data_IF_862078765656
#
_entry.id   IF_862078765656
#
_cell.length_a   1.000
_cell.length_b   1.000
_cell.length_c   1.000
_cell.angle_alpha   90.00
_cell.angle_beta   90.00
_cell.angle_gamma   90.00
#
_symmetry.space_group_name_H-M   'P 1'
#
loop_
_entity.id
_entity.type
_entity.pdbx_description
1 polymer ?
#
# COMPACT_ATOMS: atom_id res chain seq x y z
N UNK A 1 -42.04 2.37 -15.13
CA UNK A 1 -41.34 4.08 -15.72
C UNK A 1 -42.42 4.75 -16.66
N UNK A 2 -43.46 4.26 -17.42
CA UNK A 2 -44.96 5.09 -17.94
C UNK A 2 -45.66 5.86 -16.52
N UNK A 3 -46.01 5.22 -15.58
CA UNK A 3 -46.37 6.08 -14.88
C UNK A 3 -45.78 7.46 -14.03
N UNK A 4 -44.23 7.78 -13.65
CA UNK A 4 -43.48 8.91 -13.28
C UNK A 4 -43.65 10.19 -14.37
N UNK A 5 -43.67 9.58 -15.94
CA UNK A 5 -43.56 10.57 -16.67
C UNK A 5 -45.26 11.21 -16.84
N UNK A 6 -46.01 10.75 -16.13
CA UNK A 6 -47.55 11.36 -16.08
C UNK A 6 -47.92 12.41 -14.59
N UNK A 7 -46.84 11.85 -13.64
CA UNK A 7 -47.17 12.41 -12.49
C UNK A 7 -46.49 13.92 -12.39
N UNK A 8 -45.55 14.44 -13.39
CA UNK A 8 -45.20 15.83 -13.64
C UNK A 8 -45.94 16.51 -14.62
N UNK A 9 -46.60 17.73 -14.11
CA UNK A 9 -47.08 18.21 -15.09
C UNK A 9 -46.55 19.27 -16.16
N UNK A 10 -47.25 19.38 -17.42
CA UNK A 10 -46.39 20.27 -18.21
C UNK A 10 -46.56 21.40 -18.02
N UNK A 11 -45.37 21.94 -18.60
CA UNK A 11 -44.70 23.46 -18.28
C UNK A 11 -45.64 24.45 -18.62
N UNK A 12 -46.52 25.20 -18.19
CA UNK A 12 -47.35 26.04 -18.21
C UNK A 12 -46.70 27.38 -18.78
N UNK A 13 -47.30 28.70 -19.32
CA UNK A 13 -46.51 29.64 -19.65
C UNK A 13 -46.54 30.81 -18.74
N UNK A 14 -47.64 30.40 -17.23
CA UNK A 14 -47.45 31.16 -15.71
C UNK A 14 -46.15 30.66 -15.05
N UNK A 15 -45.32 29.69 -15.71
CA UNK A 15 -44.48 28.94 -14.73
C UNK A 15 -43.34 29.74 -14.50
N UNK A 16 -42.52 29.81 -12.87
CA UNK A 16 -41.37 30.21 -13.11
C UNK A 16 -40.39 30.05 -14.08
N UNK A 17 -39.35 30.77 -14.32
CA UNK A 17 -38.16 30.45 -15.00
C UNK A 17 -37.72 29.11 -14.71
N UNK A 18 -37.29 28.10 -15.68
CA UNK A 18 -36.20 26.93 -15.49
C UNK A 18 -34.78 27.55 -14.12
N UNK A 19 -34.55 26.88 -13.28
CA UNK A 19 -33.77 26.58 -12.70
C UNK A 19 -32.44 25.60 -12.43
N UNK A 20 -31.52 25.44 -12.49
CA UNK A 20 -30.53 24.41 -12.69
C UNK A 20 -30.51 24.63 -10.92
N UNK A 21 -30.69 22.92 -10.82
CA UNK A 21 -30.12 22.66 -9.72
C UNK A 21 -29.24 21.48 -9.56
N UNK A 22 -27.94 21.34 -8.69
CA UNK A 22 -27.04 20.27 -8.59
C UNK A 22 -27.51 19.41 -7.57
N UNK A 23 -27.68 18.01 -8.08
CA UNK A 23 -28.06 17.25 -7.21
C UNK A 23 -26.87 16.83 -6.02
N UNK A 24 -27.34 16.54 -4.93
CA UNK A 24 -26.59 16.41 -3.50
C UNK A 24 -26.51 15.04 -3.02
N UNK A 25 -28.03 14.68 -3.60
CA UNK A 25 -28.12 13.08 -2.70
C UNK A 25 -28.85 12.66 -3.70
N UNK A 26 -30.09 11.39 -3.05
CA UNK A 26 -31.00 11.20 -3.95
C UNK A 26 -32.16 11.86 -2.91
N UNK A 27 -32.79 12.79 -4.06
CA UNK A 27 -33.82 13.80 -3.84
C UNK A 27 -33.28 15.04 -3.62
N UNK A 28 -32.21 15.40 -3.29
CA UNK A 28 -31.44 16.25 -2.52
C UNK A 28 -31.18 17.11 -3.80
N UNK A 29 -31.64 18.34 -4.15
CA UNK A 29 -31.40 18.97 -5.25
C UNK A 29 -31.15 20.99 -4.93
N UNK A 30 -29.56 21.28 -5.17
CA UNK A 30 -29.45 22.68 -4.60
C UNK A 30 -28.83 23.48 -5.58
N UNK A 31 -28.96 25.30 -5.55
CA UNK A 31 -28.74 25.94 -6.20
C UNK A 31 -26.76 25.61 -6.61
N UNK A 32 -25.96 25.66 -5.07
CA UNK A 32 -24.77 25.53 -5.13
C UNK A 32 -24.14 24.31 -5.58
N UNK A 33 -23.09 24.09 -6.65
CA UNK A 33 -22.39 23.01 -6.29
C UNK A 33 -21.20 22.50 -5.23
N UNK A 34 -21.35 21.61 -5.21
CA UNK A 34 -20.45 20.53 -4.22
C UNK A 34 -19.83 19.43 -4.30
N UNK A 35 -18.41 19.73 -4.92
CA UNK A 35 -17.37 18.67 -5.36
C UNK A 35 -17.79 17.18 -4.22
N UNK A 36 -18.02 17.65 -2.85
CA UNK A 36 -18.23 16.53 -2.07
C UNK A 36 -19.33 15.63 -2.68
N UNK A 37 -20.16 16.12 -2.32
CA UNK A 37 -21.25 15.47 -2.61
C UNK A 37 -21.85 14.95 -4.10
N UNK A 38 -21.29 15.09 -5.01
CA UNK A 38 -20.84 15.27 -6.25
C UNK A 38 -19.52 13.68 -6.50
N UNK A 39 -18.83 13.79 -5.73
CA UNK A 39 -17.73 13.07 -5.04
C UNK A 39 -18.84 11.70 -4.73
N UNK A 40 -19.53 11.36 -3.74
CA UNK A 40 -20.29 10.33 -2.98
C UNK A 40 -20.67 10.24 -3.62
N UNK A 41 -21.73 10.23 -4.83
CA UNK A 41 -22.76 10.24 -5.77
C UNK A 41 -21.98 9.00 -7.30
N UNK A 42 -20.43 10.24 -7.79
CA UNK A 42 -19.79 9.07 -8.41
C UNK A 42 -18.79 7.74 -7.96
N UNK A 43 -18.71 7.73 -6.34
CA UNK A 43 -18.02 6.83 -5.75
C UNK A 43 -18.93 5.51 -5.28
N UNK A 44 -18.52 4.84 -6.12
CA UNK A 44 -19.39 3.22 -5.41
C UNK A 44 -18.60 3.03 -3.93
N UNK A 45 -19.21 3.04 -2.98
CA UNK A 45 -18.94 3.16 -1.35
C UNK A 45 -18.47 1.82 -1.51
N UNK A 46 -17.71 0.89 -1.63
CA UNK A 46 -17.08 0.07 -1.45
C UNK A 46 -16.23 -0.31 -0.10
N UNK A 47 -16.45 -1.75 0.60
CA UNK A 47 -15.90 -2.00 1.58
C UNK A 47 -14.42 -1.20 1.78
N UNK A 48 -13.55 -0.63 2.50
CA UNK A 48 -12.44 -0.56 2.58
C UNK A 48 -11.16 -1.61 2.44
N UNK A 49 -10.40 -2.09 1.75
CA UNK A 49 -9.68 -3.22 1.87
C UNK A 49 -9.13 -3.31 2.87
N UNK A 50 -8.87 -4.44 4.06
CA UNK A 50 -8.00 -5.05 4.87
C UNK A 50 -6.89 -4.19 4.68
N UNK A 51 -6.03 -3.95 3.39
CA UNK A 51 -4.62 -3.88 3.34
C UNK A 51 -4.35 -2.40 3.13
N UNK A 52 -5.66 -1.73 3.30
CA UNK A 52 -5.68 -0.33 3.15
C UNK A 52 -4.61 0.37 4.69
N UNK A 53 -4.74 -0.48 5.89
CA UNK A 53 -4.22 -0.45 7.01
C UNK A 53 -2.30 -0.58 7.18
N UNK A 54 -2.19 -1.13 5.66
CA UNK A 54 -0.56 -1.61 5.70
C UNK A 54 -0.16 -0.11 5.09
N UNK A 55 -0.99 0.26 4.15
CA UNK A 55 -0.61 1.09 3.21
C UNK A 55 -0.49 2.57 4.30
N UNK A 56 -1.56 2.42 4.41
CA UNK A 56 -2.06 4.35 5.24
C UNK A 56 -1.58 4.03 6.60
N UNK A 57 -0.96 5.08 7.40
CA UNK A 57 -0.74 4.88 8.77
C UNK A 57 0.62 6.06 9.08
N UNK A 58 0.23 6.76 10.13
CA UNK A 58 0.85 7.93 10.97
C UNK A 58 2.46 7.77 10.39
N UNK A 59 3.38 6.75 10.79
CA UNK A 59 4.51 6.72 10.79
C UNK A 59 5.08 6.59 8.79
N UNK A 60 3.72 5.99 8.29
CA UNK A 60 4.47 5.45 6.82
C UNK A 60 5.41 6.79 6.27
N UNK A 61 6.01 6.37 5.07
CA UNK A 61 6.92 7.39 4.26
C UNK A 61 5.93 7.27 3.11
N UNK A 62 5.75 8.61 2.34
CA UNK A 62 4.87 8.68 1.01
C UNK A 62 5.26 8.19 0.05
N UNK A 63 6.23 8.16 0.12
CA UNK A 63 7.52 7.27 -1.75
C UNK A 63 7.01 6.03 -0.99
N UNK A 64 6.93 5.34 -0.30
CA UNK A 64 6.69 3.81 0.34
C UNK A 64 5.65 3.54 -0.15
N UNK A 65 4.67 4.33 0.94
CA UNK A 65 3.13 3.77 0.90
C UNK A 65 2.63 4.20 -0.82
N UNK A 66 2.97 4.71 -1.07
CA UNK A 66 2.92 4.78 -2.77
C UNK A 66 3.38 3.62 -3.70
N UNK A 67 4.34 2.93 -3.49
CA UNK A 67 4.96 1.97 -3.89
C UNK A 67 4.07 0.23 -3.73
N UNK A 68 4.09 0.43 -2.13
CA UNK A 68 2.95 -0.60 -1.56
C UNK A 68 2.01 -0.85 -1.95
N UNK A 69 1.03 0.67 -2.07
CA UNK A 69 -0.21 0.62 -2.71
C UNK A 69 -0.33 0.29 -4.04
N UNK A 70 0.85 0.37 -5.12
CA UNK A 70 0.92 -0.23 -6.52
C UNK A 70 0.72 -1.41 -6.04
N UNK A 71 1.83 -1.99 -5.36
CA UNK A 71 2.01 -3.77 -5.27
C UNK A 71 0.47 -4.20 -4.93
N UNK A 72 -0.17 -3.30 -4.04
CA UNK A 72 -1.23 -4.32 -3.32
C UNK A 72 -2.44 -4.38 -4.90
N UNK A 73 -2.30 -2.92 -5.32
CA UNK A 73 -2.91 -3.29 -6.80
C UNK A 73 -2.42 -4.35 -8.38
N UNK A 74 -1.49 -4.66 -8.12
CA UNK A 74 -0.42 -5.39 -9.36
C UNK A 74 0.01 -4.52 -10.34
N UNK A 75 0.28 -3.12 -10.10
CA UNK A 75 0.49 -2.24 -10.73
C UNK A 75 1.88 -2.09 -11.17
N UNK A 76 2.99 -2.53 -10.65
CA UNK A 76 4.61 -2.47 -10.25
C UNK A 76 4.53 -3.50 -11.95
N UNK A 77 6.03 -2.82 -12.35
CA UNK A 77 6.49 -3.67 -13.42
C UNK A 77 7.04 -4.81 -13.33
N UNK A 78 6.24 -5.74 -13.39
CA UNK A 78 6.47 -7.08 -12.83
C UNK A 78 6.68 -8.17 -14.12
N UNK A 79 7.18 -9.12 -14.21
CA UNK A 79 7.52 -9.89 -15.32
C UNK A 79 6.79 -10.49 -15.49
N UNK A 80 4.89 -10.69 -15.72
CA UNK A 80 4.28 -10.95 -16.04
C UNK A 80 3.32 -10.09 -16.49
N UNK A 81 3.75 -8.55 -15.89
CA UNK A 81 3.12 -7.44 -16.34
C UNK A 81 3.72 -6.80 -17.58
N UNK A 82 5.00 -7.33 -17.78
CA UNK A 82 6.02 -7.17 -19.12
C UNK A 82 5.70 -7.85 -19.95
N UNK A 83 5.27 -9.12 -19.80
CA UNK A 83 5.00 -10.18 -20.72
C UNK A 83 3.69 -10.19 -21.44
N UNK A 84 2.60 -9.28 -20.87
CA UNK A 84 1.59 -8.53 -21.71
C UNK A 84 2.05 -7.64 -22.86
N UNK A 85 3.35 -6.93 -22.66
CA UNK A 85 3.78 -6.22 -23.53
C UNK A 85 4.94 -7.04 -24.51
N UNK A 86 4.99 -8.15 -24.71
CA UNK A 86 5.61 -9.18 -25.68
C UNK A 86 7.23 -9.54 -24.91
N UNK A 87 7.49 -8.84 -24.13
CA UNK A 87 8.80 -9.05 -22.66
C UNK A 87 8.50 -9.83 -21.99
N UNK A 88 9.43 -11.38 -21.98
CA UNK A 88 9.16 -12.41 -21.69
C UNK A 88 10.56 -11.80 -20.41
N UNK A 89 10.27 -12.04 -19.38
CA UNK A 89 11.69 -11.48 -18.15
C UNK A 89 11.84 -12.41 -16.86
N UNK A 90 12.71 -12.78 -16.68
CA UNK A 90 12.85 -13.94 -15.62
C UNK A 90 12.80 -12.79 -14.40
N UNK A 91 12.63 -13.33 -12.95
CA UNK A 91 12.80 -12.56 -11.66
C UNK A 91 14.63 -12.01 -11.97
N UNK A 92 14.62 -11.12 -11.95
CA UNK A 92 15.83 -10.89 -12.26
C UNK A 92 16.93 -10.46 -10.90
N UNK A 93 16.16 -11.23 -9.35
CA UNK A 93 16.81 -11.50 -7.45
C UNK A 93 16.89 -13.04 -7.80
N UNK A 94 16.05 -13.79 -8.57
CA UNK A 94 16.72 -15.29 -8.56
C UNK A 94 16.75 -16.05 -9.65
N UNK A 95 16.18 -15.60 -10.88
CA UNK A 95 16.07 -16.24 -12.15
C UNK A 95 14.61 -17.10 -12.26
N UNK A 96 13.98 -16.75 -10.97
CA UNK A 96 12.59 -17.65 -12.27
C UNK A 96 12.13 -17.05 -12.76
N UNK A 97 11.34 -18.36 -13.71
CA UNK A 97 10.88 -17.43 -15.38
C UNK A 97 9.67 -16.70 -14.85
N UNK A 98 8.81 -17.03 -13.76
CA UNK A 98 7.72 -16.30 -13.91
C UNK A 98 7.00 -15.44 -12.18
N UNK A 99 7.98 -14.23 -12.85
CA UNK A 99 7.46 -13.45 -11.63
C UNK A 99 6.65 -12.79 -11.22
N UNK A 100 6.08 -13.38 -10.56
CA UNK A 100 4.30 -12.02 -10.09
C UNK A 100 4.78 -11.25 -8.90
N UNK A 101 3.91 -10.22 -8.68
CA UNK A 101 4.47 -9.71 -7.58
C UNK A 101 4.54 -10.47 -6.17
N UNK A 102 3.85 -11.75 -5.80
CA UNK A 102 3.87 -12.37 -5.09
C UNK A 102 5.15 -13.07 -4.49
N UNK A 103 5.54 -13.91 -5.90
CA UNK A 103 7.07 -14.08 -5.74
C UNK A 103 8.34 -12.96 -5.33
N UNK A 104 8.02 -11.84 -6.09
CA UNK A 104 9.05 -11.01 -6.22
C UNK A 104 9.55 -10.23 -4.69
N UNK A 105 8.10 -10.19 -3.89
CA UNK A 105 7.97 -9.49 -2.71
C UNK A 105 8.35 -10.79 -1.46
N UNK A 106 8.35 -11.91 -1.48
CA UNK A 106 7.86 -12.82 -0.42
C UNK A 106 8.17 -14.23 -1.11
N UNK A 107 7.92 -14.92 -1.70
CA UNK A 107 8.28 -16.25 -2.27
C UNK A 107 9.43 -16.38 -3.33
N UNK A 108 10.37 -15.21 -3.92
CA UNK A 108 12.01 -15.13 -3.90
C UNK A 108 12.59 -15.41 -3.33
N UNK A 109 13.68 -16.67 -3.10
CA UNK A 109 14.51 -16.55 -2.20
C UNK A 109 15.73 -15.38 -1.46
N UNK A 110 15.92 -14.77 -2.67
CA UNK A 110 16.73 -13.31 -2.42
C UNK A 110 16.08 -12.41 -1.36
N UNK A 111 14.55 -11.84 -2.11
CA UNK A 111 13.76 -11.51 -1.07
C UNK A 111 13.34 -11.84 0.34
N UNK A 112 13.25 -12.83 0.04
CA UNK A 112 12.56 -13.58 1.24
C UNK A 112 13.26 -13.53 2.48
N UNK A 113 14.90 -14.11 2.09
CA UNK A 113 15.94 -13.58 2.80
C UNK A 113 15.97 -12.25 3.68
N UNK A 114 16.15 -11.55 2.37
CA UNK A 114 15.92 -9.95 3.11
C UNK A 114 14.38 -9.85 4.23
N UNK A 115 13.04 -10.21 4.03
CA UNK A 115 12.22 -10.30 4.71
C UNK A 115 13.13 -10.85 6.14
N UNK A 116 12.98 -12.21 6.38
CA UNK A 116 13.41 -12.62 7.41
C UNK A 116 14.22 -12.29 8.02
N UNK A 117 15.78 -11.56 8.18
CA UNK A 117 16.33 -11.61 8.31
C UNK A 117 15.89 -9.90 8.94
N UNK A 118 15.18 -8.80 8.63
CA UNK A 118 14.37 -8.01 8.96
C UNK A 118 13.43 -7.94 10.33
N UNK A 119 12.63 -8.88 9.98
CA UNK A 119 11.26 -9.48 10.76
C UNK A 119 11.48 -10.37 11.11
N UNK A 120 12.27 -11.19 11.48
CA UNK A 120 12.37 -12.64 11.75
C UNK A 120 11.85 -12.36 13.59
N UNK A 121 12.95 -11.41 14.00
CA UNK A 121 12.32 -11.36 15.62
C UNK A 121 11.27 -10.74 15.92
N UNK A 122 10.63 -10.57 15.06
CA UNK A 122 8.91 -10.00 15.52
C UNK A 122 8.14 -11.16 15.12
N UNK A 123 8.23 -12.02 13.97
CA UNK A 123 7.31 -12.66 13.76
C UNK A 123 7.38 -13.84 14.22
N UNK A 124 8.47 -14.28 14.74
CA UNK A 124 9.38 -15.61 14.82
C UNK A 124 8.68 -16.99 13.99
N UNK A 125 8.12 -17.96 14.44
CA UNK A 125 7.83 -18.96 13.17
C UNK A 125 6.39 -18.43 12.05
N UNK A 126 5.86 -17.32 12.66
CA UNK A 126 5.18 -17.05 11.67
C UNK A 126 5.55 -15.98 10.25
N UNK A 127 6.53 -15.95 9.91
CA UNK A 127 7.17 -15.41 8.80
C UNK A 127 6.67 -16.85 7.64
N UNK A 128 5.97 -16.01 6.59
CA UNK A 128 5.13 -17.30 5.70
C UNK A 128 6.15 -16.60 3.77
N UNK A 129 6.27 -17.32 3.03
CA UNK A 129 6.58 -16.55 1.50
C UNK A 129 5.51 -16.60 1.12
N UNK A 130 4.15 -17.18 1.84
CA UNK A 130 2.65 -16.30 0.84
C UNK A 130 2.47 -14.76 1.38
N UNK A 131 2.13 -14.22 0.14
CA UNK A 131 1.60 -12.74 0.54
C UNK A 131 0.73 -13.07 1.17
N UNK A 132 -0.77 -12.88 1.38
CA UNK A 132 -1.90 -13.06 2.03
C UNK A 132 -1.93 -13.22 3.42
N UNK A 133 -1.23 -14.73 3.74
CA UNK A 133 -0.61 -15.15 4.79
C UNK A 133 0.00 -13.77 5.90
N UNK A 134 1.24 -13.56 4.81
CA UNK A 134 2.22 -12.23 5.42
C UNK A 134 1.64 -10.90 5.89
N UNK A 135 0.67 -10.77 4.74
CA UNK A 135 -0.50 -9.66 5.21
C UNK A 135 -1.15 -9.66 6.15
N UNK A 136 -1.67 -10.88 6.19
CA UNK A 136 -2.67 -11.22 7.58
C UNK A 136 -1.98 -11.03 8.59
N UNK A 137 -1.51 -11.47 8.52
CA UNK A 137 -0.27 -12.16 10.27
C UNK A 137 0.31 -10.00 10.66
N UNK A 138 0.96 -9.59 9.33
CA UNK A 138 0.99 -7.95 9.62
C UNK A 138 -0.21 -7.21 9.97
N UNK A 139 -1.44 -7.56 9.70
CA UNK A 139 -2.93 -6.83 10.35
C UNK A 139 -3.58 -7.44 11.42
N UNK A 140 -2.75 -8.69 11.95
CA UNK A 140 -3.53 -9.22 13.23
C UNK A 140 -3.21 -8.08 14.66
N UNK A 141 -5.10 -8.11 14.92
CA UNK A 141 -5.17 -7.53 16.17
C UNK A 141 -4.36 -7.83 17.45
N UNK A 142 -3.93 -8.77 17.50
CA UNK A 142 -2.96 -9.63 18.47
C UNK A 142 -2.06 -9.23 19.09
N UNK A 143 -1.42 -7.88 18.40
CA UNK A 143 0.17 -7.59 19.08
C UNK A 143 0.02 -6.04 18.99
N UNK A 144 1.11 -5.39 20.07
CA UNK A 144 1.32 -4.55 20.37
C UNK A 144 1.05 -3.82 19.52
N UNK A 145 1.08 -2.56 19.95
CA UNK A 145 0.49 -1.50 18.69
C UNK A 145 1.77 -0.72 17.98
N UNK A 146 3.34 -0.91 18.90
CA UNK A 146 4.23 -0.28 18.50
C UNK A 146 5.42 -1.38 17.54
N UNK A 147 4.71 -2.98 17.62
CA UNK A 147 5.08 -3.75 17.05
C UNK A 147 4.40 -4.27 16.15
N UNK A 148 3.08 -3.83 15.87
CA UNK A 148 2.32 -3.78 14.15
C UNK A 148 2.83 -2.29 13.23
N UNK A 149 3.40 -0.80 13.86
CA UNK A 149 3.88 -0.20 13.14
C UNK A 149 5.48 -0.62 12.69
N UNK A 150 5.94 -1.23 13.43
CA UNK A 150 7.25 -1.23 13.06
C UNK A 150 7.33 -2.35 12.04
N UNK A 151 6.29 -3.48 11.90
CA UNK A 151 6.24 -4.39 10.89
C UNK A 151 5.86 -3.80 9.62
N UNK A 152 4.77 -2.68 9.56
CA UNK A 152 3.89 -1.87 8.77
C UNK A 152 5.37 -1.49 7.98
N UNK A 153 6.21 -0.59 8.76
CA UNK A 153 7.34 0.05 8.56
C UNK A 153 8.39 -0.82 7.65
N UNK A 154 8.84 -1.87 7.78
CA UNK A 154 9.23 -2.87 7.84
C UNK A 154 9.08 -3.38 6.00
N UNK A 155 7.29 -3.72 6.18
CA UNK A 155 6.69 -3.85 5.00
C UNK A 155 7.08 -3.02 4.08
N UNK A 156 6.71 -1.81 4.21
CA UNK A 156 6.72 -0.58 3.37
C UNK A 156 8.54 -0.22 3.09
N UNK A 157 9.17 -0.36 3.32
CA UNK A 157 10.76 -0.05 3.38
C UNK A 157 11.53 -1.25 2.95
N UNK A 158 11.24 -2.97 2.71
CA UNK A 158 10.86 -3.90 1.86
C UNK A 158 10.80 -3.69 0.28
N UNK A 159 8.96 -3.81 0.50
CA UNK A 159 8.69 -3.57 -0.85
C UNK A 159 9.59 -2.50 -1.60
N UNK A 160 9.67 -1.10 -1.09
CA UNK A 160 9.87 -0.16 -1.84
C UNK A 160 11.42 -0.47 -2.53
N UNK A 161 12.67 -1.08 -1.82
CA UNK A 161 14.05 -1.79 -1.77
C UNK A 161 14.12 -2.26 -2.73
N UNK A 162 12.94 -3.52 -2.99
CA UNK A 162 13.10 -4.92 -3.31
C UNK A 162 12.93 -4.50 -5.06
N UNK A 163 12.13 -3.47 -4.77
CA UNK A 163 11.38 -2.70 -6.25
C UNK A 163 12.21 -1.99 -7.05
N UNK A 164 13.13 -1.23 -5.94
CA UNK A 164 13.97 -0.26 -6.61
C UNK A 164 15.46 -1.17 -7.08
N UNK A 165 15.62 -2.48 -6.02
CA UNK A 165 16.75 -2.95 -6.74
C UNK A 165 16.63 -4.05 -8.10
N UNK A 166 15.30 -4.64 -8.06
CA UNK A 166 15.20 -4.94 -9.32
C UNK A 166 14.94 -4.09 -10.18
N UNK A 167 14.29 -3.08 -10.39
CA UNK A 167 14.89 -1.97 -11.52
C UNK A 167 16.21 -1.82 -11.89
N UNK A 168 17.22 -1.41 -10.68
CA UNK A 168 18.42 -1.26 -10.73
C UNK A 168 19.11 -2.38 -11.30
N UNK A 169 19.09 -3.61 -11.54
CA UNK A 169 19.16 -5.00 -11.35
C UNK A 169 18.55 -4.27 -13.78
N UNK A 170 17.43 -4.24 -13.75
CA UNK A 170 17.26 -4.29 -15.09
C UNK A 170 17.96 -3.17 -16.09
N UNK A 171 18.51 -2.14 -15.67
CA UNK A 171 18.95 -1.26 -15.90
C UNK A 171 20.85 -0.89 -15.62
N UNK A 172 21.14 -2.20 -15.42
CA UNK A 172 22.26 -2.41 -15.60
C UNK A 172 23.47 -2.23 -14.33
N UNK A 173 22.25 -1.74 -13.24
CA UNK A 173 23.32 -1.73 -12.07
C UNK A 173 23.67 -2.32 -11.30
N UNK A 174 24.81 -2.17 -10.23
CA UNK A 174 25.12 -3.66 -9.55
C UNK A 174 24.30 -3.84 -8.85
N UNK A 175 24.37 -5.49 -8.99
CA UNK A 175 23.35 -6.04 -7.59
C UNK A 175 23.75 -6.22 -6.17
N UNK A 176 22.91 -5.90 -5.19
CA UNK A 176 23.31 -5.54 -4.07
C UNK A 176 23.12 -6.98 -3.38
N UNK A 177 24.42 -7.26 -2.42
CA UNK A 177 23.55 -8.82 -1.73
C UNK A 177 22.76 -8.38 -0.59
N UNK A 178 21.95 -9.87 -0.25
CA UNK A 178 21.09 -9.43 0.64
C UNK A 178 21.16 -9.34 1.71
N UNK A 179 22.55 -8.87 2.06
CA UNK A 179 22.95 -8.37 3.72
C UNK A 179 22.99 -6.56 3.58
N UNK A 180 23.69 -6.37 2.47
CA UNK A 180 24.18 -5.01 2.06
C UNK A 180 22.38 -4.41 1.94
N UNK A 181 21.63 -5.01 1.19
CA UNK A 181 20.04 -4.54 0.94
C UNK A 181 19.29 -4.49 2.94
N UNK A 182 19.63 -5.58 3.19
CA UNK A 182 19.13 -5.47 4.65
C UNK A 182 19.30 -4.17 5.47
N UNK A 183 20.88 -4.14 5.60
CA UNK A 183 21.92 -3.11 5.97
C UNK A 183 21.10 -1.53 5.85
N UNK A 184 20.65 -1.27 4.36
CA UNK A 184 20.18 -0.70 3.25
C UNK A 184 18.73 -0.13 4.40
N UNK A 185 17.93 -0.66 4.63
CA UNK A 185 16.15 -1.00 4.97
C UNK A 185 16.70 -0.60 6.70
N UNK A 186 17.54 -1.24 7.19
CA UNK A 186 17.71 -1.19 8.86
C UNK A 186 18.05 -0.05 9.31
N UNK A 187 19.00 0.88 7.97
CA UNK A 187 19.16 2.04 8.44
C UNK A 187 18.48 3.35 8.26
N UNK A 188 17.25 2.61 7.27
CA UNK A 188 16.17 3.64 6.88
C UNK A 188 14.92 3.39 7.46
N UNK A 189 14.48 2.35 8.71
CA UNK A 189 13.70 2.40 9.13
C UNK A 189 14.64 2.90 10.49
N UNK A 190 15.40 2.84 11.28
CA UNK A 190 16.06 3.86 12.36
C UNK A 190 15.89 5.09 12.11
N UNK A 191 16.16 5.53 10.99
CA UNK A 191 16.14 7.15 10.38
C UNK A 191 15.04 7.88 10.24
N UNK A 192 13.99 7.14 9.88
CA UNK A 192 12.28 6.82 9.80
C UNK A 192 12.36 7.24 11.63
N UNK A 193 12.40 6.12 12.88
CA UNK A 193 11.75 6.57 13.86
C UNK A 193 12.94 7.62 14.30
N UNK A 194 14.40 7.96 13.72
CA UNK A 194 14.88 9.28 14.34
C UNK A 194 13.86 10.33 14.31
N UNK A 195 13.58 10.43 13.13
CA UNK A 195 13.08 11.90 12.31
C UNK A 195 11.17 11.87 13.31
N UNK A 196 10.96 10.49 13.51
CA UNK A 196 9.60 11.34 14.40
C UNK A 196 9.78 11.33 15.94
N UNK A 197 10.62 11.28 15.82
CA UNK A 197 11.08 11.28 17.89
C UNK A 197 10.93 12.66 18.43
N UNK A 198 10.72 13.96 17.45
CA UNK A 198 10.24 15.18 18.31
C UNK A 198 8.50 14.72 18.39
N UNK A 199 7.90 14.06 17.66
CA UNK A 199 6.60 14.58 17.70
C UNK A 199 5.83 13.41 19.37
N UNK A 200 6.41 12.03 19.26
CA UNK A 200 6.27 11.27 20.24
C UNK A 200 7.94 10.71 20.80
N UNK A 201 8.60 11.33 22.22
CA UNK A 201 9.73 10.94 22.27
C UNK A 201 9.79 9.89 23.25
N UNK A 202 8.72 9.07 24.32
CA UNK A 202 8.90 8.14 24.61
C UNK A 202 9.07 7.11 23.86
N UNK A 203 7.39 7.21 23.50
CA UNK A 203 7.02 5.94 21.94
C UNK A 203 7.91 5.88 21.42
N UNK A 204 8.44 6.73 20.44
CA UNK A 204 9.71 6.21 19.28
C UNK A 204 10.97 6.19 19.72
N UNK A 205 11.26 6.18 21.11
CA UNK A 205 12.53 5.94 21.80
C UNK A 205 12.48 4.53 22.31
N UNK A 206 11.27 4.30 22.30
CA UNK A 206 10.60 2.36 23.10
C UNK A 206 10.52 2.01 21.80
N UNK A 207 10.11 2.39 21.11
CA UNK A 207 10.00 1.63 19.19
C UNK A 207 11.52 1.56 18.59
N UNK A 208 12.35 2.94 18.96
CA UNK A 208 13.79 2.13 18.78
C UNK A 208 14.55 1.47 19.04
N UNK A 209 14.83 1.11 20.23
CA UNK A 209 14.74 0.11 21.10
C UNK A 209 14.90 -0.92 20.88
N UNK A 210 13.16 -1.13 20.89
CA UNK A 210 12.73 -2.79 20.32
C UNK A 210 12.95 -3.24 19.15
N UNK A 211 13.05 -2.42 18.04
CA UNK A 211 14.23 -2.13 16.71
C UNK A 211 15.44 -2.69 16.79
N UNK A 212 15.86 -2.03 17.67
CA UNK A 212 17.79 -2.20 18.00
C UNK A 212 17.76 -3.91 18.62
N UNK A 213 16.72 -4.55 19.24
CA UNK A 213 17.05 -5.58 19.74
C UNK A 213 16.86 -6.87 18.89
N UNK A 214 17.16 -6.50 17.68
CA UNK A 214 17.39 -7.55 16.35
C UNK A 214 18.45 -8.09 16.01
N UNK A 215 19.49 -6.99 16.64
CA UNK A 215 20.63 -7.06 16.46
C UNK A 215 21.46 -7.55 17.83
N UNK A 216 20.64 -8.62 18.70
CA UNK A 216 20.73 -9.52 19.91
C UNK A 216 20.49 -10.81 20.18
#
# INVERSE_FOLDING_TARGET
MIACINSVPAPTEDAANDRRLWRHGEEDYKPDFSSKATWEQLCDHHQQPTWCKAVWFLQSVPRFAFITWLAFHDRLSTGTRSRAWGCVQPCLLCGEPDEICDHLFFACPYSFTVWIDLVGFLLGSRVNPDWNITIESLLSSRRKEMDTCLLKLALQATIHSIWREQNSRRHQGSPLSTSQLVRYIDKTIKNRITSLRKRKPSFYGDMMQRWLSRAS
#
